data_IF_104646459458
#
_entry.id   IF_104646459458
#
_cell.length_a   1.000
_cell.length_b   1.000
_cell.length_c   1.000
_cell.angle_alpha   90.00
_cell.angle_beta   90.00
_cell.angle_gamma   90.00
#
_symmetry.space_group_name_H-M   'P 1'
#
loop_
_entity.id
_entity.type
_entity.pdbx_description
1 polymer ?
#
# COMPACT_ATOMS: atom_id res chain seq x y z
N UNK A 1 3.16 -61.85 26.29
CA UNK A 1 4.01 -61.17 27.06
C UNK A 1 3.67 -60.09 27.65
N UNK A 2 3.06 -59.19 26.14
CA UNK A 2 2.43 -57.59 26.10
C UNK A 2 1.67 -57.45 26.43
N UNK A 3 0.26 -58.48 26.83
CA UNK A 3 -1.25 -58.45 27.26
C UNK A 3 -1.00 -58.49 28.65
N UNK A 4 -0.11 -58.98 29.64
CA UNK A 4 -0.65 -58.98 30.88
C UNK A 4 0.17 -57.94 31.78
N UNK A 5 0.72 -57.47 31.42
CA UNK A 5 1.48 -55.55 31.45
C UNK A 5 0.14 -54.63 31.66
N UNK A 6 -0.53 -54.72 30.80
CA UNK A 6 -1.86 -53.60 30.59
C UNK A 6 -3.04 -54.20 31.83
N UNK A 7 -2.95 -55.74 32.58
CA UNK A 7 -4.09 -55.68 32.94
C UNK A 7 -3.39 -55.57 34.83
N UNK A 8 -2.26 -55.21 34.98
CA UNK A 8 -1.71 -55.02 36.08
C UNK A 8 -1.60 -53.38 36.00
N UNK A 9 -1.59 -52.38 35.28
CA UNK A 9 -1.78 -51.01 35.38
C UNK A 9 -3.11 -50.84 35.72
N UNK A 10 -4.56 -51.53 35.33
CA UNK A 10 -6.08 -51.18 35.59
C UNK A 10 -5.79 -51.61 37.11
N UNK A 11 -5.37 -51.85 37.97
CA UNK A 11 -5.33 -52.54 39.14
C UNK A 11 -5.22 -51.68 40.23
N UNK A 12 -4.27 -50.61 39.82
CA UNK A 12 -3.94 -49.50 41.25
C UNK A 12 -4.70 -48.16 41.27
N UNK A 13 -5.95 -47.69 41.04
CA UNK A 13 -6.71 -46.81 40.76
C UNK A 13 -7.91 -47.05 42.00
N UNK A 14 -8.12 -48.04 42.39
CA UNK A 14 -8.95 -48.07 43.38
C UNK A 14 -8.83 -48.03 44.98
N UNK A 15 -8.32 -46.66 44.87
CA UNK A 15 -8.79 -46.64 46.88
C UNK A 15 -8.41 -45.23 47.10
N UNK A 16 -9.76 -44.94 46.82
CA UNK A 16 -10.52 -43.42 47.07
C UNK A 16 -11.20 -43.87 48.45
N UNK A 17 -10.72 -43.73 49.52
CA UNK A 17 -11.92 -43.86 50.76
C UNK A 17 -12.62 -42.92 51.04
N UNK A 18 -13.87 -42.53 50.94
CA UNK A 18 -14.80 -41.60 51.67
C UNK A 18 -14.62 -41.71 53.10
N UNK A 19 -13.69 -39.97 53.26
CA UNK A 19 -14.03 -39.32 54.94
C UNK A 19 -15.08 -38.08 54.98
N UNK A 20 -16.18 -38.51 54.95
CA UNK A 20 -16.95 -37.49 56.24
C UNK A 20 -15.97 -36.69 57.01
N UNK A 21 -16.29 -35.21 56.19
CA UNK A 21 -15.60 -34.05 57.04
C UNK A 21 -16.73 -33.65 57.80
N UNK A 22 -16.99 -34.08 59.30
CA UNK A 22 -17.38 -33.30 60.47
C UNK A 22 -16.87 -31.69 60.07
N UNK A 23 -18.12 -30.78 59.99
CA UNK A 23 -18.36 -29.86 60.00
C UNK A 23 -17.49 -29.06 61.93
N UNK A 24 -16.43 -29.07 62.41
CA UNK A 24 -16.08 -28.28 63.03
C UNK A 24 -15.83 -26.80 62.85
N UNK A 25 -16.93 -25.87 63.72
CA UNK A 25 -16.68 -24.59 63.56
C UNK A 25 -15.46 -24.30 64.14
N UNK A 26 -14.70 -23.92 62.85
CA UNK A 26 -13.62 -22.98 63.70
C UNK A 26 -13.75 -21.77 64.19
N UNK A 27 -14.03 -21.15 65.16
CA UNK A 27 -14.01 -19.80 66.06
C UNK A 27 -12.40 -19.37 65.71
N UNK A 28 -12.60 -18.62 64.59
CA UNK A 28 -11.23 -17.57 64.64
C UNK A 28 -10.67 -16.96 65.45
N UNK A 29 -9.88 -17.15 66.18
CA UNK A 29 -9.20 -16.30 66.80
C UNK A 29 -8.81 -15.55 65.99
N UNK A 30 -8.64 -14.10 66.53
CA UNK A 30 -8.43 -12.98 65.59
C UNK A 30 -6.95 -13.04 66.70
N UNK A 31 -6.14 -12.82 65.74
CA UNK A 31 -4.65 -12.97 66.63
C UNK A 31 -4.76 -11.35 67.36
N UNK A 32 -4.58 -11.60 68.29
CA UNK A 32 -4.22 -10.54 69.55
C UNK A 32 -3.27 -9.84 68.62
N UNK A 33 -3.46 -8.75 67.90
CA UNK A 33 -2.69 -7.91 67.89
C UNK A 33 -1.66 -7.64 69.14
N UNK A 34 -0.45 -7.83 69.37
CA UNK A 34 0.86 -8.00 70.36
C UNK A 34 0.87 -5.94 70.41
N UNK A 35 -0.21 -5.64 71.48
CA UNK A 35 0.14 -4.28 70.99
C UNK A 35 1.15 -3.62 72.20
N UNK A 36 2.61 -3.20 71.45
CA UNK A 36 3.48 -2.89 72.60
C UNK A 36 3.38 -1.64 72.61
N UNK A 37 2.80 -1.33 73.75
CA UNK A 37 3.05 0.37 74.69
C UNK A 37 4.77 0.67 74.87
N UNK A 38 5.26 1.61 74.38
CA UNK A 38 6.47 2.10 74.98
C UNK A 38 6.13 4.01 75.24
N UNK A 39 7.15 3.29 76.49
CA UNK A 39 7.20 5.26 77.41
C UNK A 39 7.94 6.03 76.29
N UNK A 40 7.66 7.29 76.34
CA UNK A 40 8.72 8.56 75.97
C UNK A 40 9.97 8.09 75.86
N UNK A 41 10.93 7.85 77.02
CA UNK A 41 12.03 7.94 77.29
C UNK A 41 12.49 6.24 76.12
N UNK A 42 11.28 5.59 76.08
CA UNK A 42 11.77 3.98 75.36
C UNK A 42 11.81 5.04 73.90
N UNK A 43 10.78 5.97 73.32
CA UNK A 43 10.79 5.96 72.33
C UNK A 43 11.99 6.98 71.41
N UNK A 44 12.52 7.71 72.81
CA UNK A 44 13.83 8.32 72.58
C UNK A 44 15.12 7.82 72.30
N UNK A 45 15.13 6.83 73.52
CA UNK A 45 16.46 5.41 73.15
C UNK A 45 16.39 4.79 72.18
N UNK A 46 15.16 4.56 71.17
CA UNK A 46 15.24 3.93 70.10
C UNK A 46 15.23 4.34 68.73
N UNK A 47 15.67 5.84 68.92
CA UNK A 47 15.30 7.04 67.84
C UNK A 47 14.18 6.48 66.71
N UNK A 48 12.95 5.99 67.61
CA UNK A 48 11.90 6.11 66.65
C UNK A 48 11.69 7.22 66.21
N UNK A 49 10.87 8.13 65.14
CA UNK A 49 9.94 9.08 64.72
C UNK A 49 9.29 8.74 64.10
N UNK A 50 8.10 9.59 64.36
CA UNK A 50 6.85 9.57 63.70
C UNK A 50 6.42 10.62 62.20
N UNK A 51 6.73 9.98 61.32
CA UNK A 51 6.17 10.75 60.50
C UNK A 51 4.83 11.05 59.59
N UNK A 52 4.32 11.68 59.45
CA UNK A 52 3.75 11.73 58.68
C UNK A 52 3.37 11.24 57.13
N UNK A 53 2.56 10.36 56.51
CA UNK A 53 2.30 9.92 55.51
C UNK A 53 2.07 10.97 53.81
N UNK A 54 2.97 11.40 53.49
CA UNK A 54 2.83 12.41 52.27
C UNK A 54 2.66 11.64 50.90
N UNK A 55 1.91 12.09 50.48
CA UNK A 55 1.87 12.15 48.52
C UNK A 55 2.57 12.64 48.18
N UNK A 56 4.00 11.54 47.48
CA UNK A 56 4.79 12.73 46.92
C UNK A 56 4.90 12.26 45.16
N UNK A 57 4.68 13.23 44.68
CA UNK A 57 4.64 12.65 43.09
C UNK A 57 6.26 12.10 42.33
N UNK A 58 6.42 11.22 42.14
CA UNK A 58 7.57 10.44 41.43
C UNK A 58 7.39 10.12 39.68
N UNK A 59 8.39 11.10 39.30
CA UNK A 59 8.64 10.94 38.25
C UNK A 59 9.96 10.30 37.71
N UNK A 60 9.67 9.31 36.74
CA UNK A 60 10.68 8.75 35.87
C UNK A 60 10.86 9.28 34.72
N UNK A 61 12.09 9.39 33.68
CA UNK A 61 12.30 9.28 32.91
C UNK A 61 12.76 8.27 31.65
N UNK A 62 11.58 7.88 30.72
CA UNK A 62 12.04 6.29 30.27
C UNK A 62 12.18 6.59 29.31
N UNK A 63 13.25 6.60 28.67
CA UNK A 63 14.15 5.95 27.30
C UNK A 63 13.22 5.23 26.16
N UNK A 64 13.06 5.66 25.29
CA UNK A 64 12.59 4.61 24.02
C UNK A 64 13.06 5.06 23.08
N UNK A 65 13.81 3.69 22.53
CA UNK A 65 14.20 3.80 21.11
C UNK A 65 12.91 3.68 20.07
N UNK A 66 13.52 4.57 19.01
CA UNK A 66 12.08 4.73 17.88
C UNK A 66 12.55 4.92 16.62
N UNK A 67 12.06 4.31 15.60
CA UNK A 67 12.82 4.44 14.01
C UNK A 67 11.51 5.79 13.31
N UNK A 68 11.99 6.47 12.82
CA UNK A 68 10.79 7.11 12.17
C UNK A 68 10.78 6.03 10.95
N UNK A 69 9.48 6.25 10.68
CA UNK A 69 9.00 5.80 9.33
C UNK A 69 8.09 6.06 8.74
N UNK A 70 7.32 6.52 7.50
CA UNK A 70 6.41 6.90 6.82
C UNK A 70 5.53 6.13 6.59
N UNK A 71 4.05 6.23 7.07
CA UNK A 71 2.65 5.04 6.60
C UNK A 71 2.79 4.75 5.16
N UNK A 72 2.69 3.29 5.11
CA UNK A 72 2.31 3.11 3.53
C UNK A 72 1.29 3.67 2.77
N UNK A 73 0.52 4.28 3.26
CA UNK A 73 -0.30 5.05 2.43
C UNK A 73 0.10 6.32 1.54
N UNK A 74 1.17 6.88 2.52
CA UNK A 74 1.88 7.85 2.28
C UNK A 74 3.27 7.35 1.06
N UNK A 75 3.43 6.23 1.20
CA UNK A 75 4.11 5.71 -0.05
C UNK A 75 3.84 5.63 -1.24
N UNK A 76 4.65 6.26 -2.29
CA UNK A 76 4.18 6.43 -3.94
C UNK A 76 5.22 5.51 -4.43
N UNK A 77 4.81 4.43 -5.34
CA UNK A 77 6.31 3.42 -6.03
C UNK A 77 5.80 4.41 -7.25
N UNK A 78 6.51 4.49 -8.35
CA UNK A 78 6.97 5.40 -9.23
C UNK A 78 6.86 4.36 -10.46
N UNK A 79 6.60 3.96 -11.61
CA UNK A 79 6.82 2.78 -12.48
C UNK A 79 6.24 2.90 -14.08
N UNK A 80 7.08 2.99 -14.63
CA UNK A 80 6.83 2.90 -15.98
C UNK A 80 6.16 1.81 -16.62
N UNK A 81 4.66 2.04 -17.08
CA UNK A 81 4.16 0.85 -18.02
C UNK A 81 4.66 0.14 -19.13
N UNK A 82 5.61 0.52 -19.96
CA UNK A 82 6.11 0.14 -21.19
C UNK A 82 7.48 -0.40 -20.56
N UNK A 83 7.63 0.12 -19.57
CA UNK A 83 9.17 -0.42 -19.02
C UNK A 83 9.97 0.47 -20.23
N UNK A 84 11.15 0.32 -19.71
CA UNK A 84 12.56 0.70 -20.65
C UNK A 84 13.68 0.69 -20.06
N UNK A 85 14.71 1.62 -20.63
CA UNK A 85 16.24 1.69 -19.96
C UNK A 85 16.40 3.51 -19.07
N UNK A 86 16.94 3.24 -17.83
CA UNK A 86 17.32 4.56 -17.18
C UNK A 86 18.01 5.27 -17.63
N UNK A 87 17.95 6.30 -18.72
CA UNK A 87 19.04 7.04 -19.44
C UNK A 87 19.24 7.95 -18.35
N UNK A 88 18.70 8.71 -17.48
CA UNK A 88 19.21 9.64 -16.28
C UNK A 88 17.95 9.66 -15.38
N UNK A 89 18.89 9.89 -13.91
CA UNK A 89 17.89 10.68 -12.84
C UNK A 89 18.66 11.25 -11.95
N UNK A 90 17.93 12.27 -11.63
CA UNK A 90 18.94 13.28 -10.38
C UNK A 90 18.86 12.79 -9.07
N UNK A 91 17.82 11.74 -8.54
CA UNK A 91 17.48 11.36 -7.55
C UNK A 91 18.32 10.76 -6.33
N UNK A 92 18.56 11.27 -5.66
CA UNK A 92 19.35 10.57 -4.63
C UNK A 92 18.44 10.71 -3.03
N UNK A 93 18.91 9.72 -2.08
CA UNK A 93 18.57 9.20 -0.92
C UNK A 93 18.11 10.44 -0.02
N UNK A 94 16.92 10.26 0.19
CA UNK A 94 16.43 12.03 1.28
C UNK A 94 16.86 13.45 0.63
N UNK A 95 16.67 13.19 -0.59
CA UNK A 95 16.46 14.27 -2.00
C UNK A 95 14.95 15.10 -1.57
N UNK A 96 14.38 16.02 -1.66
CA UNK A 96 13.22 16.75 -1.63
C UNK A 96 12.80 16.85 -3.17
N UNK A 97 11.34 16.19 -3.80
CA UNK A 97 10.96 16.37 -5.09
C UNK A 97 9.85 17.11 -5.18
N UNK A 98 9.59 18.21 -5.72
CA UNK A 98 8.14 18.86 -6.23
C UNK A 98 7.00 17.55 -6.89
N UNK A 99 6.05 18.41 -6.63
CA UNK A 99 4.98 17.59 -7.78
C UNK A 99 5.19 18.28 -9.18
N UNK A 100 5.02 17.11 -10.30
CA UNK A 100 5.89 17.24 -11.84
C UNK A 100 7.02 17.68 -12.21
N UNK A 101 7.76 17.55 -10.84
CA UNK A 101 9.71 17.64 -11.48
C UNK A 101 9.30 16.26 -11.99
N UNK A 102 10.66 16.87 -13.00
CA UNK A 102 11.19 15.39 -13.61
C UNK A 102 12.30 15.30 -13.11
N UNK A 103 12.18 13.80 -12.59
CA UNK A 103 12.84 12.79 -11.62
C UNK A 103 13.66 11.97 -12.63
N UNK A 104 13.46 11.23 -13.62
CA UNK A 104 14.37 10.49 -14.17
C UNK A 104 13.80 10.70 -15.80
N UNK A 105 14.29 9.99 -16.61
CA UNK A 105 14.16 9.81 -18.15
C UNK A 105 14.70 8.82 -18.63
N UNK A 106 13.23 8.20 -19.20
CA UNK A 106 13.75 7.08 -19.55
C UNK A 106 13.78 6.75 -21.08
N UNK A 107 14.63 5.68 -22.03
CA UNK A 107 15.00 5.95 -23.46
C UNK A 107 14.23 4.38 -23.42
N UNK A 108 13.27 4.06 -24.71
CA UNK A 108 13.25 2.51 -25.26
C UNK A 108 12.71 2.64 -26.58
N UNK A 109 13.05 2.15 -27.75
CA UNK A 109 12.56 1.59 -28.94
C UNK A 109 11.23 1.75 -28.84
N UNK A 110 10.08 1.48 -28.30
CA UNK A 110 8.57 1.26 -28.13
C UNK A 110 7.93 2.62 -28.39
N UNK A 111 8.94 3.35 -27.52
CA UNK A 111 8.29 4.97 -27.19
C UNK A 111 8.34 5.29 -28.69
N UNK A 112 9.17 5.36 -29.30
CA UNK A 112 9.56 5.36 -31.15
C UNK A 112 8.45 4.75 -31.73
N UNK A 113 7.89 3.87 -31.57
CA UNK A 113 7.33 2.43 -32.57
C UNK A 113 5.48 3.06 -32.45
N UNK A 114 5.77 3.45 -31.09
CA UNK A 114 4.00 3.97 -30.40
C UNK A 114 3.94 5.65 -30.55
N UNK A 115 4.41 6.00 -31.23
CA UNK A 115 4.22 7.44 -31.74
C UNK A 115 4.24 7.63 -32.93
N UNK A 116 4.87 6.48 -33.68
CA UNK A 116 4.70 5.99 -35.17
C UNK A 116 3.69 5.71 -35.42
N UNK A 117 3.02 4.76 -34.84
CA UNK A 117 1.87 3.74 -34.78
C UNK A 117 0.72 4.97 -34.65
N UNK A 118 0.33 6.04 -33.56
CA UNK A 118 -0.44 7.05 -33.53
C UNK A 118 -0.37 7.74 -34.74
N UNK A 119 0.65 8.80 -35.06
CA UNK A 119 0.76 9.38 -36.17
C UNK A 119 0.49 9.09 -37.88
N UNK A 120 0.42 7.58 -37.88
CA UNK A 120 -0.05 6.84 -38.99
C UNK A 120 -1.29 6.42 -39.25
N UNK A 121 -1.95 6.34 -37.69
CA UNK A 121 -3.41 5.92 -37.78
C UNK A 121 -4.24 7.11 -37.66
N UNK A 122 -3.30 8.39 -37.17
CA UNK A 122 -4.18 9.64 -37.81
C UNK A 122 -4.45 9.92 -39.14
N UNK A 123 -3.22 9.64 -39.78
CA UNK A 123 -3.14 10.30 -41.04
C UNK A 123 -4.34 9.44 -41.95
N UNK A 124 -4.11 7.98 -41.32
CA UNK A 124 -4.98 6.71 -42.29
C UNK A 124 -6.65 7.45 -41.48
N UNK A 125 -6.83 7.55 -40.53
CA UNK A 125 -8.37 8.05 -39.85
C UNK A 125 -8.56 9.35 -41.00
N UNK A 126 -7.57 10.45 -40.92
CA UNK A 126 -8.43 11.71 -41.83
C UNK A 126 -8.76 10.90 -43.47
N UNK A 127 -8.03 10.40 -43.83
CA UNK A 127 -8.14 9.42 -45.45
C UNK A 127 -9.16 8.63 -45.43
N UNK A 128 -10.03 8.08 -44.50
CA UNK A 128 -10.76 6.69 -43.87
C UNK A 128 -12.15 7.96 -43.68
N UNK A 129 -12.04 9.02 -43.10
CA UNK A 129 -12.96 10.07 -42.88
C UNK A 129 -13.74 10.36 -44.06
N UNK A 130 -12.57 11.08 -45.23
CA UNK A 130 -12.77 11.68 -46.40
C UNK A 130 -13.82 10.79 -47.38
N UNK A 131 -13.40 9.64 -47.37
CA UNK A 131 -13.68 8.26 -47.65
C UNK A 131 -15.03 7.85 -47.64
N UNK A 132 -15.30 8.00 -46.68
CA UNK A 132 -16.67 7.84 -46.03
C UNK A 132 -17.51 8.45 -46.40
N UNK A 133 -17.15 10.00 -46.14
CA UNK A 133 -18.10 11.49 -46.68
C UNK A 133 -18.01 11.17 -48.14
N UNK A 134 -16.95 10.77 -49.20
CA UNK A 134 -17.57 10.61 -50.08
C UNK A 134 -18.51 9.51 -50.75
N UNK A 135 -18.25 8.36 -50.55
CA UNK A 135 -19.01 6.76 -50.56
C UNK A 135 -20.70 7.62 -50.43
N UNK A 136 -20.78 8.34 -49.18
CA UNK A 136 -22.14 8.79 -48.16
C UNK A 136 -22.62 9.44 -49.82
N UNK A 137 -21.93 10.50 -49.82
CA UNK A 137 -22.82 11.41 -51.07
C UNK A 137 -23.05 10.55 -52.40
N UNK A 138 -22.28 10.12 -53.17
CA UNK A 138 -22.54 9.36 -54.31
C UNK A 138 -23.54 7.92 -53.74
N UNK A 139 -23.82 7.27 -52.36
CA UNK A 139 -24.45 6.89 -52.49
C UNK A 139 -26.45 7.40 -52.55
N UNK A 140 -26.13 8.60 -51.77
CA UNK A 140 -27.30 9.35 -51.92
C UNK A 140 -27.75 9.55 -53.09
N UNK A 141 -26.69 10.06 -54.51
CA UNK A 141 -27.07 9.77 -55.65
C UNK A 141 -27.45 8.87 -56.45
N UNK A 142 -27.20 7.70 -55.62
CA UNK A 142 -27.16 6.09 -55.95
C UNK A 142 -26.09 6.02 -56.93
N UNK A 143 -25.38 6.49 -56.74
CA UNK A 143 -23.99 6.16 -58.21
C UNK A 143 -22.96 5.49 -57.22
N UNK A 144 -23.39 4.65 -55.76
CA UNK A 144 -22.14 3.76 -55.05
C UNK A 144 -23.64 2.98 -54.74
N UNK A 145 -22.99 1.74 -54.09
CA UNK A 145 -24.13 0.91 -54.07
C UNK A 145 -23.95 1.17 -51.99
N UNK A 146 -25.29 -0.34 -51.35
CA UNK A 146 -24.94 0.42 -49.50
C UNK A 146 -24.07 -0.44 -49.05
N UNK A 147 -23.68 -1.71 -49.85
CA UNK A 147 -22.24 -2.62 -49.49
C UNK A 147 -20.75 -1.52 -49.16
N UNK A 148 -20.77 -0.61 -50.35
CA UNK A 148 -19.55 0.20 -49.94
C UNK A 148 -19.56 1.27 -49.02
N UNK A 149 -20.70 1.62 -48.77
CA UNK A 149 -20.79 2.81 -48.40
C UNK A 149 -20.48 2.11 -46.55
N UNK A 150 -21.00 1.15 -46.28
CA UNK A 150 -21.15 0.22 -45.06
C UNK A 150 -19.48 0.16 -44.97
N UNK A 151 -18.72 -0.23 -45.92
CA UNK A 151 -16.96 -0.96 -45.87
C UNK A 151 -16.68 0.72 -45.39
N UNK A 152 -16.78 1.60 -46.16
CA UNK A 152 -16.20 2.53 -45.85
C UNK A 152 -16.56 3.46 -44.52
N UNK A 153 -17.93 3.24 -43.68
CA UNK A 153 -18.27 3.22 -42.62
C UNK A 153 -17.18 2.16 -41.28
N UNK A 154 -17.03 0.77 -41.71
CA UNK A 154 -16.48 0.30 -40.59
C UNK A 154 -15.09 0.55 -40.71
N UNK A 155 -14.61 0.82 -41.64
CA UNK A 155 -12.91 1.13 -42.08
C UNK A 155 -13.08 2.41 -41.13
N UNK A 156 -13.27 3.94 -41.68
CA UNK A 156 -13.15 4.78 -40.66
C UNK A 156 -13.73 4.71 -38.68
N UNK A 157 -15.08 4.10 -38.61
CA UNK A 157 -14.96 3.73 -37.41
C UNK A 157 -13.82 2.82 -36.83
N UNK A 158 -13.20 2.10 -37.48
CA UNK A 158 -12.08 0.84 -37.08
C UNK A 158 -11.11 1.96 -36.80
N UNK A 159 -10.53 2.92 -37.98
CA UNK A 159 -9.73 3.94 -37.20
C UNK A 159 -9.53 4.81 -36.28
N UNK A 160 -10.79 5.42 -35.86
CA UNK A 160 -11.35 5.92 -35.04
C UNK A 160 -11.20 5.49 -33.63
N UNK A 161 -11.13 3.92 -33.66
CA UNK A 161 -10.99 3.44 -32.46
C UNK A 161 -9.66 2.93 -32.16
N UNK A 162 -9.01 2.74 -33.00
CA UNK A 162 -7.26 2.61 -32.62
C UNK A 162 -6.92 3.78 -32.39
N UNK A 163 -7.31 4.88 -33.00
CA UNK A 163 -6.76 6.26 -32.66
C UNK A 163 -7.11 6.39 -31.32
N UNK A 164 -7.90 6.47 -30.64
CA UNK A 164 -8.20 6.32 -29.58
C UNK A 164 -7.64 5.58 -28.52
N UNK A 165 -7.48 4.47 -28.69
CA UNK A 165 -6.58 3.52 -28.28
C UNK A 165 -5.06 3.95 -28.08
N UNK A 166 -5.25 4.63 -28.89
CA UNK A 166 -2.94 4.87 -28.84
C UNK A 166 -2.86 6.08 -28.64
N UNK A 167 -3.80 6.71 -28.14
CA UNK A 167 -4.38 7.85 -27.58
C UNK A 167 -4.21 7.49 -25.92
N UNK A 168 -5.02 7.02 -25.52
CA UNK A 168 -4.89 6.39 -24.00
C UNK A 168 -3.57 5.74 -24.27
N UNK A 169 -3.01 4.61 -24.51
CA UNK A 169 -1.71 4.26 -24.44
C UNK A 169 -0.38 5.21 -24.39
N UNK A 170 -0.42 6.42 -25.28
CA UNK A 170 0.91 7.59 -25.40
C UNK A 170 0.18 8.32 -23.95
N UNK A 171 -1.00 8.66 -23.58
CA UNK A 171 -1.42 9.58 -22.08
C UNK A 171 -0.59 8.80 -21.01
N UNK A 172 -0.52 7.42 -21.06
CA UNK A 172 -0.28 6.89 -20.29
C UNK A 172 1.09 6.50 -19.91
N UNK A 173 2.09 6.94 -20.77
CA UNK A 173 3.19 7.13 -20.71
C UNK A 173 3.87 8.17 -20.49
N UNK A 174 2.57 9.45 -20.75
CA UNK A 174 3.07 10.48 -19.99
C UNK A 174 3.05 11.73 -21.04
N UNK A 175 2.95 11.51 -22.22
CA UNK A 175 3.24 11.72 -23.51
C UNK A 175 1.83 12.50 -23.93
N UNK A 176 1.78 13.60 -24.84
CA UNK A 176 0.67 14.50 -24.67
C UNK A 176 0.23 14.28 -26.33
N UNK A 177 -0.81 13.51 -26.94
CA UNK A 177 -0.71 13.07 -28.63
C UNK A 177 -1.26 14.84 -29.18
N UNK A 178 -1.46 16.11 -28.24
CA UNK A 178 -1.77 16.82 -29.09
C UNK A 178 -0.74 17.48 -29.53
N UNK A 179 0.15 17.78 -29.19
CA UNK A 179 1.72 18.42 -28.77
C UNK A 179 2.47 17.59 -30.24
N UNK A 180 2.37 16.27 -30.43
CA UNK A 180 2.98 15.28 -31.30
C UNK A 180 2.85 15.41 -32.81
N UNK A 181 3.76 15.83 -33.09
CA UNK A 181 3.92 15.91 -34.78
C UNK A 181 5.42 14.97 -34.74
N UNK A 182 5.17 15.06 -36.41
CA UNK A 182 6.18 14.02 -37.42
C UNK A 182 7.42 14.32 -37.35
N UNK A 183 7.68 15.86 -36.88
CA UNK A 183 9.14 16.10 -36.31
C UNK A 183 9.39 16.06 -34.76
N UNK A 184 8.30 15.26 -34.24
CA UNK A 184 8.77 15.47 -32.66
C UNK A 184 8.23 14.06 -31.90
N UNK A 185 8.91 13.19 -32.63
CA UNK A 185 8.85 11.89 -32.55
C UNK A 185 10.42 11.73 -31.58
N UNK A 186 10.58 11.17 -30.16
CA UNK A 186 11.21 10.91 -29.31
C UNK A 186 11.29 10.08 -28.92
N UNK A 187 12.97 9.42 -28.71
CA UNK A 187 13.15 7.80 -27.87
C UNK A 187 12.87 8.17 -26.62
N UNK A 188 12.74 9.43 -25.87
CA UNK A 188 12.81 9.42 -24.44
C UNK A 188 11.79 10.22 -24.35
N UNK A 189 11.43 9.47 -23.01
CA UNK A 189 10.47 10.39 -22.10
C UNK A 189 10.76 10.46 -20.77
N UNK A 190 10.12 11.49 -20.16
CA UNK A 190 10.42 12.24 -18.69
C UNK A 190 9.45 11.45 -17.88
N UNK A 191 9.73 11.20 -16.53
CA UNK A 191 8.95 10.94 -15.62
C UNK A 191 9.15 12.14 -14.47
N UNK A 192 7.58 11.75 -14.18
CA UNK A 192 7.54 13.58 -13.50
C UNK A 192 6.81 12.75 -11.82
N UNK A 193 7.93 13.96 -10.86
CA UNK A 193 7.23 13.19 -9.53
C UNK A 193 5.35 13.44 -9.38
N UNK A 194 4.46 12.18 -8.63
CA UNK A 194 2.83 12.73 -8.80
C UNK A 194 3.09 13.04 -7.23
N UNK A 195 3.31 13.30 -6.34
CA UNK A 195 3.63 14.27 -5.21
C UNK A 195 4.54 15.04 -4.77
N UNK A 196 4.48 15.74 -3.77
CA UNK A 196 5.64 16.53 -3.08
C UNK A 196 6.13 15.48 -2.29
N UNK A 197 7.47 15.51 -1.92
CA UNK A 197 7.77 14.77 -0.93
C UNK A 197 9.52 14.06 -0.79
N UNK A 198 9.84 13.38 -0.29
CA UNK A 198 11.20 12.76 -0.17
C UNK A 198 11.64 11.35 -0.95
N UNK A 199 12.88 11.20 -1.81
CA UNK A 199 12.97 10.02 -1.94
C UNK A 199 13.67 8.96 -1.02
#
# INVERSE_FOLDING_TARGET
MRIYILIIAIFTFSACGNNKVQDQVAVSTEPELDVLTLNDAQLKSAAIELGKIEEQSISSVIKVNGKIDVPPQNMVSISMPLGGYLKSTKLLPGMHVNNGEVIAVMEDQRYIELQQEFLTTKSKLIYTEAEYNRQKELNLSKASSDKVLQQAEMDYQTQKINLNALTEKLRLIGLNPKTLSENGISKSINIYSPIDGFV
#
